data_IF_795328887448
#
_entry.id   IF_795328887448
#
_cell.length_a   1.000
_cell.length_b   1.000
_cell.length_c   1.000
_cell.angle_alpha   90.00
_cell.angle_beta   90.00
_cell.angle_gamma   90.00
#
_symmetry.space_group_name_H-M   'P 1'
#
loop_
_entity.id
_entity.type
_entity.pdbx_description
1 polymer ?
#
# COMPACT_ATOMS: atom_id res chain seq x y z
N UNK A 1 41.25 15.48 5.38
CA UNK A 1 40.21 16.25 5.66
C UNK A 1 38.92 15.67 5.14
N UNK A 2 39.04 14.48 5.93
CA UNK A 2 37.68 13.20 5.75
C UNK A 2 36.80 13.11 7.12
N UNK A 3 36.71 13.88 7.70
CA UNK A 3 36.72 13.99 9.31
C UNK A 3 34.81 14.86 9.57
N UNK A 4 34.72 15.31 8.14
CA UNK A 4 33.30 16.13 8.47
C UNK A 4 32.31 15.68 7.69
N UNK A 5 32.18 14.46 7.22
CA UNK A 5 31.17 14.19 6.61
C UNK A 5 30.33 12.83 6.95
N UNK A 6 30.22 12.96 8.31
CA UNK A 6 29.99 11.68 9.00
C UNK A 6 28.96 12.04 10.87
N UNK A 7 28.90 13.38 10.09
CA UNK A 7 27.71 14.40 11.55
C UNK A 7 26.44 15.10 11.41
N UNK A 8 25.35 14.22 10.16
CA UNK A 8 24.23 14.68 10.21
C UNK A 8 23.46 14.34 9.17
N UNK A 9 23.74 12.92 9.80
CA UNK A 9 22.28 11.83 9.58
C UNK A 9 21.08 11.58 10.44
N UNK A 10 21.04 13.04 10.83
CA UNK A 10 19.07 12.82 11.69
C UNK A 10 18.40 12.54 10.38
N UNK A 11 17.72 11.44 10.61
CA UNK A 11 16.26 11.09 9.84
C UNK A 11 15.59 12.23 9.67
N UNK A 12 15.84 12.55 8.41
CA UNK A 12 15.22 13.53 7.40
C UNK A 12 13.89 13.19 7.33
N UNK A 13 12.73 13.38 7.46
CA UNK A 13 11.50 13.09 6.93
C UNK A 13 10.78 13.54 5.59
N UNK A 14 11.11 12.65 4.58
CA UNK A 14 9.87 13.19 3.56
C UNK A 14 8.73 14.00 3.80
N UNK A 15 7.87 12.74 4.99
CA UNK A 15 6.43 13.03 5.41
C UNK A 15 6.12 12.91 6.44
N UNK A 16 5.47 14.01 7.42
CA UNK A 16 5.27 13.45 8.73
C UNK A 16 3.64 14.24 8.57
N UNK A 17 2.37 13.10 9.15
CA UNK A 17 1.43 13.28 9.13
C UNK A 17 1.06 13.43 11.17
N UNK A 18 0.61 14.15 12.17
CA UNK A 18 0.20 13.86 13.17
C UNK A 18 -0.85 14.30 13.47
N UNK A 19 -1.53 13.35 14.00
CA UNK A 19 -3.32 13.57 14.40
C UNK A 19 -4.08 13.47 13.16
N UNK A 20 -4.10 13.02 11.79
CA UNK A 20 -5.06 14.04 10.97
C UNK A 20 -6.04 12.97 11.03
N UNK A 21 -6.89 13.86 10.99
CA UNK A 21 -8.48 13.52 10.92
C UNK A 21 -9.17 13.59 9.50
N UNK A 22 -9.96 13.02 8.85
CA UNK A 22 -10.91 13.34 7.41
C UNK A 22 -12.15 12.80 7.90
N UNK A 23 -13.41 13.10 7.32
CA UNK A 23 -14.74 13.24 7.50
C UNK A 23 -14.85 13.51 6.55
N UNK A 24 -15.94 12.46 5.73
CA UNK A 24 -17.01 12.89 3.99
C UNK A 24 -18.28 12.54 4.65
N UNK A 25 -18.55 13.35 4.81
CA UNK A 25 -20.22 13.27 5.11
C UNK A 25 -20.70 12.53 5.99
N UNK A 26 -19.94 12.69 7.05
CA UNK A 26 -20.46 12.06 8.26
C UNK A 26 -19.38 10.53 8.45
N UNK A 27 -18.94 10.46 7.88
CA UNK A 27 -18.53 8.93 7.44
C UNK A 27 -16.54 9.31 7.72
N UNK A 28 -15.67 8.85 9.04
CA UNK A 28 -14.32 9.03 9.01
C UNK A 28 -13.73 8.43 8.49
N UNK A 29 -13.28 8.98 7.23
CA UNK A 29 -11.86 8.35 6.56
C UNK A 29 -11.03 8.23 6.97
N UNK A 30 -10.26 9.41 7.71
CA UNK A 30 -9.12 9.14 9.09
C UNK A 30 -9.34 9.20 9.86
N UNK A 31 -8.73 8.88 11.20
CA UNK A 31 -8.92 8.84 12.52
C UNK A 31 -8.06 9.08 13.26
N UNK A 32 -7.39 10.12 13.40
CA UNK A 32 -5.86 10.22 14.53
C UNK A 32 -5.04 10.34 13.54
N UNK A 33 -4.66 9.89 12.40
CA UNK A 33 -3.98 9.07 11.77
C UNK A 33 -2.19 9.97 12.26
N UNK A 34 -1.60 9.55 12.39
CA UNK A 34 0.10 9.53 12.60
C UNK A 34 0.44 8.66 11.56
N UNK A 35 1.80 9.44 11.11
CA UNK A 35 2.63 8.60 10.26
C UNK A 35 3.89 9.50 10.01
N UNK A 36 4.87 8.59 9.66
CA UNK A 36 6.28 9.32 9.47
C UNK A 36 6.51 8.37 8.16
N UNK A 37 7.17 9.41 7.16
CA UNK A 37 8.39 8.53 5.69
C UNK A 37 9.39 9.01 6.01
N UNK A 38 10.74 8.32 5.89
CA UNK A 38 12.03 8.37 5.94
C UNK A 38 12.20 9.03 4.09
N UNK A 39 12.36 9.92 4.26
CA UNK A 39 13.69 10.18 2.91
C UNK A 39 14.31 9.25 2.26
N UNK A 40 13.96 9.08 0.37
CA UNK A 40 14.71 8.21 -0.42
C UNK A 40 14.36 6.79 0.26
N UNK A 41 13.29 6.50 -0.04
CA UNK A 41 13.05 5.04 0.35
C UNK A 41 11.99 4.87 -0.50
N UNK A 42 11.59 3.73 -0.71
CA UNK A 42 10.19 2.90 -1.21
C UNK A 42 9.05 2.98 -0.01
N UNK A 43 7.50 3.51 -0.15
CA UNK A 43 7.38 3.63 1.27
C UNK A 43 6.07 3.11 0.75
N UNK A 44 5.64 1.94 1.03
CA UNK A 44 3.91 1.21 1.10
C UNK A 44 3.28 1.48 1.89
N UNK A 45 1.89 1.88 1.50
CA UNK A 45 0.77 2.00 2.20
C UNK A 45 0.28 0.74 1.97
N UNK A 46 -0.19 0.20 2.82
CA UNK A 46 -0.65 -1.15 2.89
C UNK A 46 -2.18 -1.39 3.61
N UNK A 47 -3.26 -1.63 3.41
CA UNK A 47 -4.16 -1.91 3.50
C UNK A 47 -5.65 -2.69 3.02
N UNK A 48 -6.88 -2.88 2.96
CA UNK A 48 -8.03 -2.92 2.13
C UNK A 48 -8.69 -1.97 1.59
N UNK A 49 -9.08 -2.37 0.71
CA UNK A 49 -10.35 -1.12 0.00
C UNK A 49 -11.44 -0.86 1.11
N UNK A 50 -11.46 0.67 1.19
CA UNK A 50 -11.71 2.05 2.37
C UNK A 50 -11.07 1.96 3.76
N UNK A 51 -9.97 1.45 3.88
CA UNK A 51 -8.97 1.24 4.96
C UNK A 51 -8.47 3.32 5.17
N UNK A 52 -8.64 4.16 4.00
CA UNK A 52 -8.09 5.40 4.27
C UNK A 52 -7.51 5.89 3.32
N UNK A 53 -6.55 4.58 2.59
CA UNK A 53 -5.78 5.09 1.91
C UNK A 53 -5.20 6.21 0.54
N UNK A 54 -6.04 6.17 -0.24
CA UNK A 54 -6.51 7.14 -1.17
C UNK A 54 -6.57 8.56 -0.38
N UNK A 55 -7.14 8.52 0.62
CA UNK A 55 -7.47 9.86 1.13
C UNK A 55 -6.20 10.32 2.00
N UNK A 56 -5.47 9.46 2.45
CA UNK A 56 -4.12 9.96 2.67
C UNK A 56 -3.31 10.19 2.02
N UNK A 57 -3.17 9.65 0.73
CA UNK A 57 -2.37 10.39 -0.33
C UNK A 57 -3.28 11.85 -1.09
N UNK A 58 -4.69 12.01 -1.30
CA UNK A 58 -5.18 13.12 -1.73
C UNK A 58 -4.77 14.14 -0.56
N UNK A 59 -4.68 14.02 0.99
CA UNK A 59 -3.89 15.02 1.58
C UNK A 59 -2.56 15.31 1.17
N UNK A 60 -1.54 14.52 1.19
CA UNK A 60 -0.34 14.46 0.59
C UNK A 60 -0.49 14.84 -0.31
N UNK A 61 -1.06 15.16 -1.60
CA UNK A 61 -0.78 15.52 -2.59
C UNK A 61 -1.68 16.97 -2.92
N UNK A 62 -2.24 17.58 -1.64
CA UNK A 62 -2.77 18.57 -1.80
C UNK A 62 -4.27 18.68 -2.51
N UNK A 63 -4.73 17.64 -2.89
CA UNK A 63 -6.07 17.37 -3.45
C UNK A 63 -7.29 18.10 -2.72
N UNK A 64 -6.98 17.21 -1.27
CA UNK A 64 -7.95 17.40 0.06
C UNK A 64 -7.65 18.31 1.07
N UNK A 65 -8.22 18.63 1.77
CA UNK A 65 -7.37 19.28 3.07
C UNK A 65 -8.02 18.41 4.49
N UNK A 66 -7.05 17.90 5.34
CA UNK A 66 -7.18 17.79 6.56
C UNK A 66 -8.66 18.23 7.07
N UNK A 67 -9.38 17.66 8.02
CA UNK A 67 -10.20 18.23 8.84
C UNK A 67 -9.48 18.76 10.33
N UNK A 68 -8.50 18.55 10.56
CA UNK A 68 -7.76 18.68 11.63
C UNK A 68 -6.15 17.61 11.59
N UNK A 69 -5.58 18.19 12.69
CA UNK A 69 -3.94 17.35 12.43
C UNK A 69 -2.51 18.11 11.84
N UNK A 70 -1.87 17.93 11.35
CA UNK A 70 -0.78 18.50 11.17
C UNK A 70 -0.07 17.83 9.53
N UNK A 71 0.32 18.31 8.99
CA UNK A 71 0.32 17.83 7.45
C UNK A 71 1.61 17.91 6.87
N UNK A 72 2.81 17.74 7.07
CA UNK A 72 4.56 18.23 7.00
C UNK A 72 4.94 16.89 5.34
N UNK A 73 5.43 18.35 4.46
CA UNK A 73 6.05 17.41 3.24
C UNK A 73 7.33 18.23 3.61
N UNK A 74 8.34 17.26 3.60
CA UNK A 74 9.43 17.53 2.97
C UNK A 74 9.69 19.00 4.26
N UNK A 75 9.25 18.38 5.46
CA UNK A 75 9.29 19.94 6.51
C UNK A 75 8.21 21.47 6.07
N UNK A 76 7.50 21.16 5.06
CA UNK A 76 6.71 22.46 4.69
C UNK A 76 5.27 22.20 4.63
N UNK A 77 4.41 22.56 5.53
CA UNK A 77 2.83 22.50 6.05
C UNK A 77 2.15 22.72 4.77
N UNK A 78 1.26 21.64 4.32
CA UNK A 78 0.30 22.03 3.50
C UNK A 78 -0.45 22.39 3.21
N UNK A 79 -1.03 22.83 4.42
CA UNK A 79 -2.37 23.26 4.22
C UNK A 79 -1.79 25.27 4.16
N UNK A 80 -0.37 25.56 4.83
CA UNK A 80 -0.16 27.07 4.54
C UNK A 80 0.39 27.29 3.14
N UNK A 81 1.14 26.31 2.65
CA UNK A 81 2.12 26.51 1.65
C UNK A 81 1.95 25.62 0.19
N UNK A 82 0.47 25.00 -0.16
CA UNK A 82 0.17 23.75 -0.74
C UNK A 82 0.86 24.03 -2.37
N UNK A 83 0.98 25.17 -3.13
CA UNK A 83 1.97 25.41 -4.17
C UNK A 83 3.37 25.39 -4.02
N UNK A 84 3.78 25.38 -3.29
CA UNK A 84 5.25 24.70 -2.94
C UNK A 84 5.57 23.40 -2.48
N UNK A 85 4.77 22.70 -1.88
CA UNK A 85 4.10 21.20 -1.55
C UNK A 85 4.22 20.61 -3.41
N UNK A 86 3.17 21.45 -4.15
CA UNK A 86 3.27 20.38 -5.74
C UNK A 86 4.39 20.80 -6.26
N UNK A 87 5.05 21.27 -6.31
CA UNK A 87 6.66 21.53 -6.69
C UNK A 87 7.44 20.63 -6.56
N UNK A 88 7.21 19.80 -5.13
CA UNK A 88 7.93 18.82 -4.42
C UNK A 88 7.65 17.19 -5.08
N UNK A 89 6.39 17.33 -5.42
CA UNK A 89 5.99 15.60 -5.48
C UNK A 89 4.91 15.72 -6.93
N UNK A 90 5.04 14.54 -6.93
CA UNK A 90 4.61 13.55 -8.17
C UNK A 90 3.35 13.54 -7.49
N UNK A 91 2.12 13.03 -9.09
CA UNK A 91 1.17 12.79 -7.73
C UNK A 91 0.29 11.60 -9.43
N UNK A 92 -0.15 10.54 -8.86
CA UNK A 92 -0.54 9.46 -9.63
C UNK A 92 -1.54 8.85 -9.32
N UNK A 93 -2.79 9.23 -9.44
CA UNK A 93 -3.97 9.13 -9.45
C UNK A 93 -4.55 7.20 -9.38
N UNK A 94 -5.75 6.79 -8.80
CA UNK A 94 -5.91 5.02 -9.18
C UNK A 94 -6.66 5.20 -10.38
N UNK A 95 -7.91 6.35 -10.36
CA UNK A 95 -8.43 6.33 -11.69
C UNK A 95 -7.60 7.24 -13.01
N UNK A 96 -7.73 6.35 -14.48
CA UNK A 96 -6.54 7.53 -15.30
C UNK A 96 -7.37 8.04 -15.72
N UNK A 97 -6.91 9.37 -15.54
CA UNK A 97 -7.96 10.45 -16.39
C UNK A 97 -6.70 11.34 -17.70
N UNK A 98 -6.66 10.77 -19.09
CA UNK A 98 -6.24 11.33 -20.17
C UNK A 98 -7.11 11.77 -20.86
N UNK A 99 -7.11 12.95 -21.43
CA UNK A 99 -7.68 14.03 -22.88
C UNK A 99 -7.39 12.92 -23.58
N UNK A 100 -8.64 12.07 -23.97
CA UNK A 100 -8.55 11.26 -25.49
C UNK A 100 -8.33 11.91 -26.57
N UNK A 101 -8.07 12.92 -26.85
CA UNK A 101 -8.35 13.71 -28.60
C UNK A 101 -6.38 13.80 -28.50
N UNK A 102 -5.70 14.22 -27.45
CA UNK A 102 -4.06 14.40 -27.48
C UNK A 102 -3.27 13.37 -27.50
N UNK A 103 -2.75 13.68 -28.34
CA UNK A 103 -1.70 12.30 -28.44
C UNK A 103 -0.40 12.37 -26.91
N UNK A 104 -0.36 11.49 -27.22
CA UNK A 104 1.02 11.28 -25.60
C UNK A 104 1.84 12.19 -25.28
N UNK A 105 2.60 12.55 -26.80
CA UNK A 105 3.68 13.62 -26.97
C UNK A 105 3.36 15.00 -26.52
N UNK A 106 1.62 14.98 -26.76
CA UNK A 106 0.94 16.17 -26.63
C UNK A 106 0.70 16.15 -25.04
N UNK A 107 0.30 15.17 -24.80
CA UNK A 107 0.22 15.27 -23.26
C UNK A 107 1.58 15.43 -22.20
N UNK A 108 2.92 14.79 -22.87
CA UNK A 108 3.61 15.10 -22.16
C UNK A 108 4.43 16.62 -22.03
N UNK A 109 3.86 17.03 -23.38
CA UNK A 109 4.01 18.87 -23.57
C UNK A 109 3.45 19.62 -22.92
N UNK A 110 2.12 19.27 -22.45
CA UNK A 110 1.42 19.78 -21.93
C UNK A 110 1.06 20.17 -20.31
N UNK A 111 1.66 19.03 -19.93
CA UNK A 111 2.64 18.38 -18.04
C UNK A 111 3.50 19.20 -17.88
N UNK A 112 4.70 19.40 -18.90
CA UNK A 112 5.64 20.05 -18.43
C UNK A 112 5.60 21.58 -18.70
N UNK A 113 4.91 21.87 -19.56
CA UNK A 113 4.41 23.42 -19.68
C UNK A 113 3.60 24.29 -18.33
N UNK A 114 2.65 22.75 -17.81
CA UNK A 114 2.13 23.27 -16.50
C UNK A 114 3.18 23.43 -15.17
N UNK A 115 4.08 22.95 -15.41
CA UNK A 115 5.52 23.09 -14.07
C UNK A 115 6.60 23.89 -14.83
N UNK A 116 6.41 24.54 -16.01
CA UNK A 116 6.99 25.85 -16.30
C UNK A 116 8.42 25.28 -16.94
N UNK A 117 8.98 24.24 -17.54
CA UNK A 117 9.78 23.20 -17.80
C UNK A 117 10.58 24.28 -18.80
N UNK A 118 11.97 24.37 -18.78
CA UNK A 118 12.19 25.79 -20.51
C UNK A 118 12.50 24.41 -21.32
N UNK A 119 12.42 25.12 -22.56
CA UNK A 119 11.86 24.12 -23.77
C UNK A 119 13.65 23.30 -23.90
N UNK A 120 14.70 23.58 -23.64
CA UNK A 120 15.62 22.53 -23.80
C UNK A 120 15.59 21.64 -23.03
N UNK A 121 15.23 21.51 -21.52
CA UNK A 121 14.87 20.53 -21.00
C UNK A 121 13.68 19.83 -20.95
N UNK A 122 12.70 20.20 -21.07
CA UNK A 122 11.36 19.57 -21.61
C UNK A 122 11.98 18.76 -22.49
N UNK A 123 12.49 18.95 -23.61
CA UNK A 123 12.62 18.21 -25.02
C UNK A 123 13.75 16.59 -24.20
N UNK A 124 15.02 17.10 -23.68
CA UNK A 124 15.42 15.80 -23.27
C UNK A 124 14.40 14.98 -22.18
N UNK A 125 13.73 15.64 -21.24
CA UNK A 125 12.82 14.90 -20.35
C UNK A 125 11.65 14.19 -20.99
N UNK A 126 11.31 14.27 -22.06
CA UNK A 126 10.13 14.07 -22.56
C UNK A 126 10.85 12.68 -22.89
N UNK A 127 11.90 12.75 -24.01
CA UNK A 127 12.76 11.93 -24.77
C UNK A 127 13.11 10.54 -23.48
N UNK A 128 13.65 11.28 -22.49
CA UNK A 128 14.07 10.32 -21.20
C UNK A 128 12.96 9.70 -20.84
N UNK A 129 12.09 9.78 -20.09
CA UNK A 129 10.57 8.80 -19.48
C UNK A 129 10.11 8.50 -20.63
N UNK A 130 10.33 8.67 -21.97
CA UNK A 130 9.51 8.13 -23.21
C UNK A 130 10.62 6.68 -23.31
N UNK A 131 11.61 7.11 -22.93
CA UNK A 131 12.52 5.78 -23.07
C UNK A 131 12.24 5.00 -22.05
N UNK A 132 12.43 5.14 -20.70
CA UNK A 132 12.26 4.76 -19.42
C UNK A 132 10.78 3.63 -19.47
N UNK A 133 9.98 4.85 -19.66
CA UNK A 133 8.86 3.68 -19.87
C UNK A 133 8.25 3.34 -21.45
N UNK A 134 9.04 2.51 -22.16
CA UNK A 134 8.71 2.02 -23.49
C UNK A 134 7.80 2.74 -24.24
N UNK A 135 7.88 4.32 -24.43
CA UNK A 135 6.48 4.78 -25.11
C UNK A 135 6.68 4.73 -26.87
N UNK A 136 7.68 4.86 -26.99
CA UNK A 136 8.23 5.22 -28.04
C UNK A 136 7.04 5.03 -29.67
N UNK A 137 6.21 3.67 -29.83
CA UNK A 137 6.50 3.44 -30.64
C UNK A 137 4.53 3.87 -30.88
N UNK A 138 4.66 4.44 -29.64
CA UNK A 138 2.87 4.88 -29.51
C UNK A 138 2.74 6.14 -29.20
N UNK A 139 3.64 6.73 -28.76
CA UNK A 139 3.62 7.97 -28.18
C UNK A 139 3.13 9.17 -29.19
N UNK A 140 2.94 9.12 -30.86
CA UNK A 140 2.23 9.94 -31.30
C UNK A 140 1.11 9.38 -31.92
N UNK A 141 0.53 8.50 -31.34
CA UNK A 141 -0.77 8.35 -31.48
C UNK A 141 -2.19 8.72 -30.12
N UNK A 142 -2.77 9.10 -30.95
CA UNK A 142 -4.27 9.95 -29.72
C UNK A 142 -4.17 8.73 -28.48
N UNK A 143 -4.14 9.34 -27.51
CA UNK A 143 -4.35 8.34 -25.95
C UNK A 143 -5.90 7.91 -25.86
N UNK A 144 -7.21 8.27 -26.90
CA UNK A 144 -8.11 7.59 -27.19
C UNK A 144 -8.10 5.68 -27.39
N UNK A 145 -6.98 5.44 -27.98
CA UNK A 145 -6.28 4.36 -28.62
C UNK A 145 -5.82 4.13 -27.71
N UNK A 146 -5.31 3.99 -26.57
CA UNK A 146 -4.94 3.66 -25.70
C UNK A 146 -5.19 2.52 -24.38
N UNK A 147 -4.82 0.95 -24.50
CA UNK A 147 -4.84 0.54 -23.57
C UNK A 147 -4.86 0.70 -21.69
N UNK A 148 -5.16 0.87 -20.70
CA UNK A 148 -4.98 0.76 -19.63
C UNK A 148 -3.77 0.93 -19.07
N UNK A 149 -2.75 -0.11 -19.34
CA UNK A 149 -1.18 0.01 -19.32
C UNK A 149 -0.95 1.34 -19.88
N UNK A 150 -0.93 1.55 -20.93
CA UNK A 150 -0.15 2.59 -21.81
C UNK A 150 -0.60 3.76 -21.12
N UNK A 151 -2.00 3.91 -21.02
CA UNK A 151 -2.57 5.57 -20.45
C UNK A 151 -1.95 5.68 -18.65
N UNK A 152 -1.66 4.75 -17.84
CA UNK A 152 -0.75 4.22 -16.70
C UNK A 152 0.87 4.67 -17.03
N UNK A 153 1.20 4.60 -18.30
CA UNK A 153 2.55 4.38 -17.83
C UNK A 153 2.85 5.81 -18.49
N UNK A 154 1.60 6.35 -19.86
CA UNK A 154 1.79 7.92 -19.60
C UNK A 154 1.87 9.28 -18.72
N UNK A 155 0.64 8.59 -17.70
CA UNK A 155 0.14 9.51 -16.41
C UNK A 155 2.08 9.54 -15.70
N UNK A 156 2.10 7.84 -15.33
CA UNK A 156 3.55 8.30 -14.48
C UNK A 156 4.23 9.04 -15.22
N UNK A 157 4.34 8.65 -16.38
CA UNK A 157 5.59 9.60 -17.48
C UNK A 157 5.44 11.44 -17.11
N UNK A 158 4.07 11.69 -17.14
CA UNK A 158 3.63 13.18 -16.73
C UNK A 158 4.20 13.43 -15.27
N UNK A 159 3.90 12.49 -14.25
CA UNK A 159 4.65 12.60 -13.27
C UNK A 159 6.02 12.89 -12.85
N UNK A 160 6.52 12.05 -13.53
CA UNK A 160 8.22 12.00 -13.35
C UNK A 160 8.75 13.22 -14.21
N UNK A 161 7.89 13.35 -15.44
CA UNK A 161 8.78 15.02 -16.07
C UNK A 161 9.44 16.40 -15.17
N UNK A 162 9.29 16.92 -14.54
CA UNK A 162 9.47 17.83 -13.36
C UNK A 162 10.33 17.05 -12.30
N UNK A 163 11.09 15.72 -12.21
CA UNK A 163 11.63 15.57 -11.11
C UNK A 163 10.93 15.69 -9.98
N UNK A 164 9.92 15.23 -9.51
CA UNK A 164 9.30 15.28 -7.93
C UNK A 164 10.57 14.94 -6.94
N UNK A 165 10.88 15.39 -5.58
CA UNK A 165 11.47 14.62 -4.85
C UNK A 165 10.87 13.55 -3.85
N UNK A 166 9.62 13.38 -4.28
CA UNK A 166 8.71 12.74 -3.60
C UNK A 166 6.93 12.36 -4.70
N UNK A 167 7.53 11.00 -5.11
CA UNK A 167 6.49 10.65 -6.07
C UNK A 167 5.15 9.53 -4.89
N UNK A 168 4.14 10.04 -5.04
CA UNK A 168 2.68 9.71 -4.55
C UNK A 168 1.60 8.39 -5.90
N UNK A 169 1.70 7.52 -5.83
CA UNK A 169 1.15 6.83 -6.66
C UNK A 169 -0.27 6.00 -5.67
N UNK A 170 -1.32 5.92 -6.38
CA UNK A 170 -2.45 5.42 -5.80
C UNK A 170 -2.61 4.26 -6.29
N UNK A 171 -2.91 2.98 -6.26
CA UNK A 171 -2.98 1.73 -6.55
C UNK A 171 -2.33 1.94 -8.37
N UNK A 172 -1.55 2.40 -8.14
CA UNK A 172 -0.72 1.90 -9.77
C UNK A 172 -0.83 0.95 -10.40
N UNK A 173 -0.73 -0.10 -10.17
CA UNK A 173 -0.47 -1.48 -10.76
C UNK A 173 -1.73 -1.74 -10.86
N UNK A 174 -2.69 -1.26 -10.17
CA UNK A 174 -4.18 -2.53 -10.40
C UNK A 174 -4.61 -2.60 -12.10
N UNK A 175 -5.17 -3.42 -12.38
CA UNK A 175 -5.67 -3.98 -13.51
C UNK A 175 -4.84 -4.13 -14.48
N UNK A 176 -3.67 -3.92 -14.53
CA UNK A 176 -2.18 -3.97 -15.52
C UNK A 176 -2.29 -5.45 -15.75
N UNK A 177 -1.81 -5.56 -16.89
CA UNK A 177 -0.85 -6.87 -17.42
C UNK A 177 0.08 -7.04 -17.04
N UNK A 178 0.97 -7.91 -16.69
CA UNK A 178 2.19 -8.47 -15.77
C UNK A 178 3.41 -7.91 -16.47
N UNK A 179 3.50 -7.62 -17.34
CA UNK A 179 4.57 -6.79 -18.25
C UNK A 179 4.75 -5.32 -18.28
N UNK A 180 3.25 -4.78 -18.13
CA UNK A 180 2.78 -3.65 -17.59
C UNK A 180 3.32 -3.18 -16.23
N UNK A 181 2.76 -3.76 -15.18
CA UNK A 181 2.88 -3.87 -14.03
C UNK A 181 4.64 -3.84 -13.68
N UNK A 182 5.50 -4.92 -14.62
CA UNK A 182 6.96 -5.37 -13.64
C UNK A 182 7.81 -4.31 -14.49
N UNK A 183 7.31 -3.31 -15.38
CA UNK A 183 8.26 -2.06 -16.05
C UNK A 183 8.11 -1.02 -15.05
N UNK A 184 6.29 -0.64 -14.41
CA UNK A 184 6.08 0.35 -13.45
C UNK A 184 7.26 0.19 -12.37
N UNK A 185 7.16 -1.17 -11.53
CA UNK A 185 7.49 -1.12 -10.50
C UNK A 185 9.26 -0.72 -10.94
N UNK A 186 9.72 -1.14 -12.29
CA UNK A 186 10.79 -1.26 -11.68
C UNK A 186 11.49 0.37 -11.77
N UNK A 187 10.55 1.10 -12.89
CA UNK A 187 10.84 2.63 -12.99
C UNK A 187 10.67 3.18 -11.63
N UNK A 188 10.13 2.64 -10.59
CA UNK A 188 9.41 3.38 -9.86
C UNK A 188 10.68 3.08 -8.02
N UNK A 189 11.75 1.44 -8.61
CA UNK A 189 12.56 1.22 -7.77
C UNK A 189 14.12 2.25 -8.47
N UNK A 190 13.84 2.58 -9.62
CA UNK A 190 14.69 3.22 -10.28
C UNK A 190 14.81 4.84 -9.69
N UNK A 191 14.14 5.24 -8.96
CA UNK A 191 13.56 6.41 -9.18
C UNK A 191 14.55 7.07 -7.21
N UNK A 192 14.01 5.96 -6.29
CA UNK A 192 14.63 5.12 -5.17
C UNK A 192 16.17 5.01 -5.21
N UNK A 193 16.20 4.56 -6.08
CA UNK A 193 17.78 4.23 -6.49
C UNK A 193 18.70 5.44 -6.43
N UNK A 194 17.79 6.80 -7.29
CA UNK A 194 18.05 7.99 -8.06
C UNK A 194 18.42 9.20 -6.32
N UNK A 195 17.59 8.57 -5.57
CA UNK A 195 17.50 9.20 -3.72
C UNK A 195 16.13 9.98 -3.77
N UNK A 196 15.37 9.60 -4.23
CA UNK A 196 13.62 10.08 -4.33
C UNK A 196 12.91 9.37 -3.67
N UNK A 197 12.15 9.80 -2.72
CA UNK A 197 11.60 8.87 -2.05
C UNK A 197 10.31 8.78 -3.05
N UNK A 198 9.34 7.08 -2.93
CA UNK A 198 8.72 6.43 -3.11
C UNK A 198 7.30 6.42 -2.56
N UNK A 199 6.20 6.87 -2.52
CA UNK A 199 4.91 6.59 -1.38
C UNK A 199 3.78 6.15 -2.43
N UNK A 200 3.53 4.40 -1.97
CA UNK A 200 2.62 3.99 -3.13
C UNK A 200 1.24 3.04 -2.14
N UNK A 201 0.21 3.73 -2.56
CA UNK A 201 -0.75 2.71 -1.77
C UNK A 201 -1.38 1.47 -2.48
N UNK A 202 -1.17 0.55 -2.15
CA UNK A 202 -1.49 -0.95 -2.40
C UNK A 202 -2.37 -1.85 -1.20
N UNK A 203 -3.39 -3.01 -2.11
CA UNK A 203 -3.94 -3.88 -1.30
C UNK A 203 -2.81 -5.48 -1.60
N UNK A 204 -1.89 -5.12 -2.50
CA UNK A 204 -1.23 -6.29 -3.01
C UNK A 204 0.00 -6.52 -2.12
N UNK A 205 -0.06 -7.35 -1.09
CA UNK A 205 0.89 -8.05 -0.80
C UNK A 205 2.45 -8.19 -1.15
N UNK A 206 2.40 -8.89 -2.25
CA UNK A 206 3.57 -9.44 -3.05
C UNK A 206 4.48 -8.16 -3.74
N UNK A 207 3.54 -7.04 -3.73
CA UNK A 207 4.32 -5.56 -4.24
C UNK A 207 5.07 -4.88 -3.04
N UNK A 208 4.37 -5.02 -1.59
CA UNK A 208 5.22 -4.90 -0.52
C UNK A 208 6.62 -5.43 -0.38
N UNK A 209 6.02 -6.74 -0.05
CA UNK A 209 7.19 -8.00 -0.29
C UNK A 209 8.95 -7.06 -1.53
N UNK A 210 8.07 -7.00 -2.35
CA UNK A 210 9.34 -6.66 -3.10
C UNK A 210 9.40 -5.93 -3.09
N UNK A 211 9.11 -4.49 -2.38
CA UNK A 211 9.64 -3.21 -3.42
C UNK A 211 9.60 -2.34 -1.91
N UNK A 212 9.24 -2.88 -0.85
CA UNK A 212 9.01 -1.65 0.09
C UNK A 212 10.41 -1.86 1.58
N UNK A 213 11.11 -0.75 1.21
CA UNK A 213 11.91 -0.30 2.65
C UNK A 213 11.24 -0.52 3.69
N UNK A 214 9.98 0.51 3.84
CA UNK A 214 9.27 0.64 4.75
C UNK A 214 7.48 0.55 4.54
N UNK A 215 7.12 0.54 5.53
CA UNK A 215 5.55 0.44 5.41
C UNK A 215 4.87 0.62 6.46
N UNK A 216 3.82 1.24 6.38
CA UNK A 216 2.39 1.09 7.05
C UNK A 216 1.04 0.49 6.97
N UNK A 217 0.81 -0.14 7.67
CA UNK A 217 -0.37 -0.75 7.49
C UNK A 217 -1.77 -0.56 8.31
N UNK A 218 -2.60 0.17 7.34
CA UNK A 218 -3.81 0.87 7.19
C UNK A 218 -5.08 0.06 7.70
N UNK A 219 -6.01 0.07 8.56
CA UNK A 219 -6.92 -0.38 8.81
C UNK A 219 -8.03 0.82 9.35
N UNK A 220 -9.36 0.97 8.92
CA UNK A 220 -10.47 1.93 9.15
C UNK A 220 -10.23 3.00 9.35
N UNK A 221 -8.97 4.21 8.75
CA UNK A 221 -8.68 5.31 8.95
C UNK A 221 -7.48 5.24 10.21
N UNK A 222 -6.98 4.18 10.27
CA UNK A 222 -5.55 4.19 11.39
C UNK A 222 -4.71 3.58 10.92
N UNK A 223 -3.60 3.84 11.58
CA UNK A 223 -1.81 3.16 11.04
C UNK A 223 -2.38 2.11 12.42
N UNK A 224 -2.36 0.82 11.97
CA UNK A 224 -2.51 -0.21 13.22
C UNK A 224 -0.70 -1.19 12.87
N UNK A 225 -0.11 -0.65 12.12
CA UNK A 225 1.57 -0.82 12.25
C UNK A 225 2.11 -0.08 11.14
N UNK A 226 3.49 -0.32 11.59
CA UNK A 226 4.23 0.82 10.86
C UNK A 226 5.95 0.13 11.33
N UNK A 227 6.84 0.28 10.56
CA UNK A 227 8.03 -0.24 10.50
C UNK A 227 8.49 -0.68 8.76
N UNK A 228 9.60 -1.27 9.01
CA UNK A 228 10.31 -2.10 7.64
C UNK A 228 9.43 -3.60 7.53
N UNK A 229 9.14 -4.04 6.39
CA UNK A 229 8.73 -5.76 6.11
C UNK A 229 9.04 -7.05 6.99
N UNK A 230 10.52 -6.57 7.32
CA UNK A 230 11.27 -7.62 8.40
C UNK A 230 10.54 -7.36 9.81
N UNK A 231 10.93 -6.37 10.24
CA UNK A 231 10.89 -5.80 11.58
C UNK A 231 9.13 -6.06 12.04
N UNK A 232 8.14 -6.13 11.33
CA UNK A 232 6.63 -6.44 11.29
C UNK A 232 6.80 -7.72 11.52
N UNK A 233 7.31 -8.66 11.08
CA UNK A 233 7.05 -9.73 10.79
C UNK A 233 7.81 -10.50 12.04
N UNK A 234 8.91 -10.02 12.07
CA UNK A 234 10.05 -10.29 13.24
C UNK A 234 9.01 -9.89 14.86
N UNK A 235 8.22 -9.36 14.72
CA UNK A 235 7.34 -8.61 16.20
C UNK A 235 5.90 -9.88 16.48
N UNK A 236 5.88 -10.84 15.70
CA UNK A 236 4.96 -11.68 15.65
C UNK A 236 5.76 -12.71 16.03
N UNK A 237 6.54 -13.33 15.37
CA UNK A 237 7.13 -14.43 15.49
C UNK A 237 7.92 -14.54 14.32
N UNK A 238 8.47 -16.18 13.95
CA UNK A 238 9.34 -16.52 12.66
C UNK A 238 8.47 -17.72 12.29
N UNK A 239 7.47 -18.79 12.77
CA UNK A 239 6.26 -19.51 12.07
C UNK A 239 4.84 -19.44 12.67
N UNK A 240 4.22 -20.10 11.61
CA UNK A 240 2.48 -20.36 12.22
C UNK A 240 2.21 -21.67 11.66
N UNK A 241 1.34 -22.21 12.69
CA UNK A 241 0.50 -23.25 11.71
C UNK A 241 -0.98 -22.85 11.57
N UNK A 242 -1.39 -22.95 10.50
CA UNK A 242 -2.79 -22.72 10.45
C UNK A 242 -3.57 -23.57 10.15
N UNK A 243 -4.76 -23.91 10.78
CA UNK A 243 -5.41 -25.35 11.35
C UNK A 243 -6.72 -25.09 11.01
N UNK A 244 -7.64 -25.87 10.20
CA UNK A 244 -9.37 -26.36 10.21
C UNK A 244 -9.14 -27.47 10.47
N UNK A 245 -10.06 -27.80 11.39
CA UNK A 245 -10.94 -28.74 11.73
C UNK A 245 -11.68 -29.24 10.85
N UNK A 246 -12.81 -28.43 10.32
CA UNK A 246 -13.89 -28.60 9.09
C UNK A 246 -13.32 -27.36 7.82
N UNK A 247 -14.34 -28.19 6.74
CA UNK A 247 -14.56 -27.00 5.87
C UNK A 247 -14.93 -25.51 6.74
N UNK A 248 -16.47 -26.10 7.35
CA UNK A 248 -16.61 -24.89 8.08
C UNK A 248 -16.43 -25.15 9.24
N UNK A 249 -15.48 -24.91 10.40
CA UNK A 249 -15.06 -25.06 11.64
C UNK A 249 -16.28 -24.30 12.62
N UNK A 250 -17.30 -25.11 13.52
CA UNK A 250 -18.27 -24.33 14.14
C UNK A 250 -17.36 -23.46 15.28
N UNK A 251 -17.99 -22.16 16.01
CA UNK A 251 -17.61 -21.04 17.05
C UNK A 251 -17.09 -22.19 18.04
N UNK A 252 -17.73 -23.48 18.21
CA UNK A 252 -18.06 -23.93 19.77
C UNK A 252 -16.87 -25.07 19.34
N UNK A 253 -16.49 -25.48 18.29
CA UNK A 253 -15.35 -26.47 18.13
C UNK A 253 -13.97 -25.53 18.37
N UNK A 254 -14.17 -24.61 17.76
CA UNK A 254 -12.75 -23.83 17.61
C UNK A 254 -12.40 -23.10 19.28
N UNK A 255 -13.38 -22.89 19.90
CA UNK A 255 -13.45 -22.29 21.13
C UNK A 255 -12.80 -23.61 22.27
N UNK A 256 -13.05 -24.92 21.79
CA UNK A 256 -12.63 -26.32 22.40
C UNK A 256 -10.93 -26.34 22.28
N UNK A 257 -10.75 -26.30 20.87
CA UNK A 257 -9.54 -26.47 20.35
C UNK A 257 -8.31 -25.02 20.56
N UNK A 258 -9.22 -23.83 20.57
CA UNK A 258 -8.25 -23.00 21.24
C UNK A 258 -7.89 -23.07 22.68
N UNK A 259 -8.74 -23.75 23.87
CA UNK A 259 -8.50 -24.13 25.00
C UNK A 259 -7.52 -25.68 25.52
N UNK A 260 -7.38 -26.39 24.44
CA UNK A 260 -6.91 -27.25 24.10
C UNK A 260 -5.35 -27.40 23.78
N UNK A 261 -5.18 -26.25 22.98
CA UNK A 261 -3.71 -25.51 22.27
C UNK A 261 -3.35 -24.76 23.25
N UNK A 262 -3.95 -23.77 23.80
CA UNK A 262 -3.62 -23.28 24.88
C UNK A 262 -2.35 -23.85 25.83
N UNK A 263 -2.64 -24.94 26.44
CA UNK A 263 -2.01 -25.94 27.15
C UNK A 263 -0.36 -25.91 27.09
N UNK A 264 -0.28 -25.55 25.73
CA UNK A 264 1.26 -26.26 24.93
C UNK A 264 1.97 -24.85 25.05
N UNK A 265 3.07 -25.89 25.93
CA UNK A 265 4.16 -24.73 25.50
C UNK A 265 5.10 -24.54 24.77
N UNK A 266 4.85 -23.05 24.08
CA UNK A 266 6.03 -22.87 23.12
C UNK A 266 5.12 -22.56 21.82
N UNK A 267 3.04 -22.75 22.08
CA UNK A 267 2.41 -21.52 21.05
C UNK A 267 2.16 -19.69 21.90
N UNK A 268 2.60 -19.52 21.36
CA UNK A 268 2.31 -17.74 21.79
C UNK A 268 1.17 -16.94 21.45
N UNK A 269 0.18 -17.39 20.79
CA UNK A 269 -0.73 -16.95 20.39
C UNK A 269 -1.59 -18.09 19.57
N UNK A 270 -2.84 -17.41 19.66
CA UNK A 270 -3.95 -18.25 19.11
C UNK A 270 -4.78 -17.28 17.88
N UNK A 271 -4.78 -17.14 17.08
CA UNK A 271 -5.76 -16.29 16.35
C UNK A 271 -6.55 -17.46 15.40
N UNK A 272 -8.02 -16.66 16.05
CA UNK A 272 -9.31 -17.25 15.47
C UNK A 272 -9.82 -16.17 14.09
N UNK A 273 -9.62 -17.13 12.98
CA UNK A 273 -10.64 -15.92 12.12
C UNK A 273 -11.67 -16.17 11.26
N UNK A 274 -12.93 -16.11 12.02
CA UNK A 274 -14.24 -16.27 11.51
C UNK A 274 -14.52 -16.20 10.22
N UNK A 275 -14.04 -15.10 9.34
CA UNK A 275 -14.15 -14.71 7.91
C UNK A 275 -13.44 -16.43 7.10
N UNK A 276 -12.45 -17.20 7.89
CA UNK A 276 -12.33 -18.28 7.19
C UNK A 276 -13.15 -19.80 7.64
N UNK A 277 -13.82 -19.82 7.92
CA UNK A 277 -14.63 -20.60 8.90
C UNK A 277 -13.78 -21.26 10.47
N UNK A 278 -13.60 -20.21 10.58
CA UNK A 278 -12.82 -20.37 11.90
C UNK A 278 -11.41 -21.21 12.24
N UNK A 279 -11.05 -20.97 10.69
CA UNK A 279 -9.46 -21.21 11.07
C UNK A 279 -8.44 -20.74 12.06
N UNK A 280 -7.82 -21.49 12.79
CA UNK A 280 -7.12 -21.31 13.91
C UNK A 280 -5.64 -21.33 13.30
N UNK A 281 -5.03 -19.80 13.58
CA UNK A 281 -3.66 -19.73 13.22
C UNK A 281 -2.68 -19.75 14.64
N UNK A 282 -1.87 -20.58 14.96
CA UNK A 282 -0.95 -20.21 16.05
C UNK A 282 0.29 -19.97 15.13
N UNK A 283 0.91 -19.01 16.22
CA UNK A 283 1.96 -18.52 16.41
C UNK A 283 3.11 -18.94 17.07
N UNK A 284 3.84 -19.84 16.49
CA UNK A 284 4.68 -21.11 17.04
C UNK A 284 6.05 -20.78 17.26
N UNK A 285 6.75 -21.17 18.61
CA UNK A 285 8.18 -20.68 18.47
C UNK A 285 9.43 -21.24 17.65
N UNK A 286 8.82 -22.63 17.43
CA UNK A 286 9.53 -24.12 16.80
C UNK A 286 8.64 -24.77 16.42
N UNK A 287 9.43 -25.49 14.76
CA UNK A 287 8.39 -26.17 13.99
C UNK A 287 8.20 -27.85 15.00
N UNK A 288 8.46 -28.29 15.50
CA UNK A 288 8.27 -29.18 16.66
C UNK A 288 7.53 -29.64 17.28
N UNK A 289 6.56 -27.72 17.81
CA UNK A 289 5.31 -27.33 18.29
C UNK A 289 3.94 -28.03 17.15
N UNK A 290 4.08 -28.34 15.93
CA UNK A 290 3.70 -28.48 15.38
C UNK A 290 3.02 -29.75 15.40
N UNK A 291 3.74 -30.99 15.34
CA UNK A 291 3.06 -31.85 15.52
C UNK A 291 2.60 -32.17 17.07
N UNK A 292 2.98 -31.64 18.01
CA UNK A 292 2.03 -31.80 19.40
C UNK A 292 0.69 -30.98 19.80
N UNK A 293 0.98 -29.49 18.77
CA UNK A 293 -0.10 -29.30 18.42
C UNK A 293 -1.72 -29.98 17.71
N UNK A 294 -1.03 -30.70 16.78
CA UNK A 294 -1.83 -31.75 16.17
C UNK A 294 -2.22 -33.21 17.08
N UNK A 295 -1.73 -33.28 17.79
CA UNK A 295 -2.11 -34.59 18.69
C UNK A 295 -2.73 -34.23 19.20
N UNK A 296 -2.26 -33.00 20.19
CA UNK A 296 -3.55 -32.26 21.35
C UNK A 296 -4.98 -32.07 20.69
N UNK A 297 -5.31 -31.60 18.88
CA UNK A 297 -6.41 -31.69 18.63
C UNK A 297 -7.27 -33.16 18.57
N UNK A 298 -6.36 -34.21 18.36
CA UNK A 298 -6.75 -35.43 17.84
C UNK A 298 -7.54 -35.85 19.44
N UNK A 299 -6.33 -35.93 20.26
CA UNK A 299 -6.65 -36.22 21.85
C UNK A 299 -7.88 -35.70 22.53
N UNK A 300 -8.32 -34.44 21.99
CA UNK A 300 -9.36 -33.45 22.22
C UNK A 300 -11.00 -34.49 21.55
N UNK A 301 -10.61 -35.52 20.51
CA UNK A 301 -11.29 -35.63 19.83
C UNK A 301 -11.80 -34.80 18.73
N UNK A 302 -11.41 -33.63 18.12
CA UNK A 302 -11.40 -32.52 17.51
C UNK A 302 -11.13 -32.90 15.35
N UNK A 303 -11.92 -33.04 14.72
CA UNK A 303 -11.39 -33.51 13.39
C UNK A 303 -10.33 -32.45 12.89
N UNK A 304 -9.42 -33.06 12.13
CA UNK A 304 -8.84 -32.36 11.37
C UNK A 304 -8.67 -31.85 9.91
N UNK A 305 -9.19 -31.33 9.28
CA UNK A 305 -9.47 -31.03 7.41
C UNK A 305 -8.14 -30.75 6.87
N UNK A 306 -7.61 -30.06 7.29
CA UNK A 306 -6.29 -29.23 6.88
C UNK A 306 -5.40 -28.44 7.74
N UNK A 307 -4.04 -28.75 7.78
CA UNK A 307 -3.11 -27.41 8.13
C UNK A 307 -2.13 -27.02 7.49
N UNK A 308 -1.48 -25.78 7.67
CA UNK A 308 -0.36 -25.40 6.71
C UNK A 308 0.40 -24.79 8.29
N UNK A 309 1.96 -25.33 7.69
CA UNK A 309 3.06 -24.50 8.24
C UNK A 309 3.80 -23.61 7.50
N UNK A 310 4.09 -22.84 7.53
CA UNK A 310 4.81 -21.55 6.68
C UNK A 310 5.39 -20.61 7.88
N UNK A 311 5.66 -19.35 7.53
CA UNK A 311 6.80 -18.24 7.87
C UNK A 311 5.40 -17.50 7.74
N UNK A 312 5.53 -16.59 9.28
CA UNK A 312 4.86 -15.22 9.27
C UNK A 312 5.20 -14.35 7.92
N UNK A 313 3.96 -13.74 7.19
CA UNK A 313 3.76 -13.28 6.24
C UNK A 313 3.32 -11.26 6.74
N UNK A 314 2.90 -10.53 6.13
CA UNK A 314 2.65 -9.18 6.18
C UNK A 314 1.00 -9.39 6.41
N UNK A 315 0.66 -10.26 5.73
CA UNK A 315 -1.01 -10.99 6.31
C UNK A 315 -1.52 -11.08 7.26
N UNK A 316 -0.53 -12.14 8.24
CA UNK A 316 -0.24 -12.41 9.44
C UNK A 316 -0.16 -11.21 10.42
N UNK A 317 0.28 -9.93 10.09
CA UNK A 317 0.70 -9.21 10.84
C UNK A 317 -0.93 -8.23 10.93
N UNK A 318 -1.80 -8.20 9.51
CA UNK A 318 -2.78 -7.60 9.73
C UNK A 318 -4.09 -8.76 10.32
N UNK A 319 -3.59 -9.70 10.47
CA UNK A 319 -4.53 -11.04 10.67
C UNK A 319 -4.59 -10.28 12.27
N UNK A 320 -3.36 -10.46 12.77
CA UNK A 320 -3.59 -10.28 14.31
C UNK A 320 -3.73 -9.43 14.82
N UNK A 321 -3.95 -8.21 14.37
CA UNK A 321 -4.13 -6.62 14.48
C UNK A 321 -6.00 -6.66 14.51
N UNK A 322 -6.33 -7.11 13.51
CA UNK A 322 -7.79 -7.61 13.11
C UNK A 322 -8.53 -8.19 13.45
N UNK A 323 -8.57 -9.50 13.49
CA UNK A 323 -8.98 -10.66 13.37
C UNK A 323 -9.03 -11.34 12.00
N UNK A 324 -8.94 -10.84 11.29
CA UNK A 324 -9.59 -11.63 9.83
C UNK A 324 -8.06 -10.58 9.22
N UNK A 325 -7.67 -11.48 7.72
CA UNK A 325 -6.78 -11.22 6.38
C UNK A 325 -7.02 -10.17 5.90
N UNK A 326 -6.31 -9.86 4.91
CA UNK A 326 -6.32 -8.45 4.34
C UNK A 326 -7.53 -9.00 3.08
N UNK A 327 -6.99 -10.59 2.30
CA UNK A 327 -8.42 -10.42 2.02
C UNK A 327 -10.09 -10.77 2.15
N UNK A 328 -9.89 -11.12 3.55
CA UNK A 328 -11.18 -11.04 3.84
C UNK A 328 -11.83 -10.17 3.87
N UNK A 329 -11.07 -8.83 4.54
CA UNK A 329 -11.85 -7.52 4.48
C UNK A 329 -11.81 -7.07 2.93
N UNK A 330 -11.29 -7.32 2.12
CA UNK A 330 -11.48 -7.09 1.06
C UNK A 330 -12.92 -7.79 0.09
N UNK A 331 -12.93 -8.85 0.33
CA UNK A 331 -14.24 -9.51 -0.02
C UNK A 331 -15.40 -9.11 0.94
N UNK A 332 -15.35 -8.61 2.20
CA UNK A 332 -16.31 -8.12 3.13
C UNK A 332 -16.56 -6.80 2.32
N UNK A 333 -15.80 -5.95 2.01
CA UNK A 333 -16.12 -5.10 1.67
C UNK A 333 -16.60 -4.81 0.54
N UNK A 334 -16.45 -5.65 -1.01
CA UNK A 334 -17.14 -5.87 -1.71
C UNK A 334 -18.14 -6.34 -1.74
N UNK A 335 -18.75 -7.33 -1.11
CA UNK A 335 -20.32 -7.71 -0.13
C UNK A 335 -21.48 -6.65 -0.03
N UNK A 336 -20.81 -5.47 0.58
CA UNK A 336 -21.72 -4.44 1.12
C UNK A 336 -21.47 -3.62 0.22
N UNK A 337 -21.15 -3.22 -0.96
CA UNK A 337 -21.13 -2.07 -1.52
C UNK A 337 -22.49 -2.39 -3.20
N UNK A 338 -23.13 -1.55 -2.64
CA UNK A 338 -24.46 -1.60 -3.80
C UNK A 338 -24.06 -0.79 -5.52
N UNK A 339 -23.35 -1.37 -6.19
CA UNK A 339 -22.42 -0.89 -7.02
C UNK A 339 -23.39 -0.13 -8.23
N UNK A 340 -24.65 -0.39 -8.17
CA UNK A 340 -25.53 0.47 -8.70
C UNK A 340 -26.00 1.75 -8.34
N UNK A 341 -26.22 1.75 -6.92
CA UNK A 341 -26.35 3.08 -6.26
C UNK A 341 -25.11 3.52 -6.80
N UNK A 342 -24.39 3.42 -6.79
CA UNK A 342 -22.88 4.13 -6.45
C UNK A 342 -22.53 4.56 -8.01
N UNK A 343 -22.79 3.97 -8.89
CA UNK A 343 -23.06 4.12 -10.34
C UNK A 343 -23.62 5.69 -10.41
N UNK A 344 -24.76 5.47 -10.24
CA UNK A 344 -26.07 6.55 -10.20
C UNK A 344 -25.91 7.71 -9.38
N UNK A 345 -25.18 7.86 -8.09
CA UNK A 345 -24.24 8.30 -7.58
C UNK A 345 -23.41 9.29 -8.35
N UNK A 346 -22.29 8.31 -9.03
CA UNK A 346 -21.11 9.52 -9.27
C UNK A 346 -21.69 9.86 -11.22
N UNK A 347 -23.28 9.40 -12.05
CA UNK A 347 -23.74 10.16 -12.74
C UNK A 347 -24.48 11.39 -12.68
N UNK A 348 -24.37 12.22 -11.24
CA UNK A 348 -25.13 12.99 -10.86
C UNK A 348 -24.55 14.36 -10.75
#
# INVERSE_FOLDING_TARGET
MSTLQNKANASHLAVALKRVSKTYKGLGALNDLTLSVPAGCFFALLGPNGAGKSTTLKILSTLTSSDSGDVLINGIDVNTSPREVRQLIGYVAQDTSVDKVLTGYEHLTFSADLHHLPRSLRQQRIAAVTEQLAMGEWLHRRTGTYSGGMRRRLELACALLHEPRIFILDEPSVGLDPESRHLILNVLRGCVNAGRTVIMSTHQLEEVELLADHLAIIDQGHVIAAGTPTSLKEKIGSDKLTIKLREFTTPEEAQLACKALSEISGIKEIIVNPCQGYALTLIIEDKGISEHALDRLADAGLPLFAYNLSKISLDDVYLRETGRTIVDAELSAVGLRDLKRERKQAMR
#
